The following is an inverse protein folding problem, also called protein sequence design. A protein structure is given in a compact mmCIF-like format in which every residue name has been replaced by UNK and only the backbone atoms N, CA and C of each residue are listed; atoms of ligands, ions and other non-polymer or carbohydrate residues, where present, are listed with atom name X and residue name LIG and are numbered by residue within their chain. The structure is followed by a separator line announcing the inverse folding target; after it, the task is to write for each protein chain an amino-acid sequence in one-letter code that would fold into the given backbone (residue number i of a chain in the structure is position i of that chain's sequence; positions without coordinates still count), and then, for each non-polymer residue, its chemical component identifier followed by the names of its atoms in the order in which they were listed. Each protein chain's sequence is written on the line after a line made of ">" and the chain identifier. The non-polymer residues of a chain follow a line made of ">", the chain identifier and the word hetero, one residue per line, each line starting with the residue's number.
data_IF_136387149900
#
_entry.id   IF_136387149900
#
_cell.length_a   1.000
_cell.length_b   1.000
_cell.length_c   1.000
_cell.angle_alpha   90.00
_cell.angle_beta   90.00
_cell.angle_gamma   90.00
#
_symmetry.space_group_name_H-M   'P 1'
#
loop_
_entity.id
_entity.type
_entity.pdbx_description
1 polymer ?
#
# COMPACT_ATOMS: atom_id res chain seq x y z
N UNK A 1 -21.07 -30.72 -0.74
CA UNK A 1 -20.64 -29.89 -1.81
C UNK A 1 -20.32 -28.88 -1.65
N UNK A 2 -21.04 -27.91 -0.85
CA UNK A 2 -20.09 -26.33 -0.76
C UNK A 2 -19.44 -25.94 0.37
N UNK A 3 -18.79 -27.42 1.54
CA UNK A 3 -18.21 -27.34 2.37
C UNK A 3 -16.41 -27.84 1.95
N UNK A 4 -16.90 -28.57 0.98
CA UNK A 4 -15.66 -29.18 0.42
C UNK A 4 -14.90 -28.12 -0.61
N UNK A 5 -15.54 -27.55 -1.47
CA UNK A 5 -15.48 -26.55 -2.58
C UNK A 5 -14.40 -25.41 -1.41
N UNK A 6 -15.04 -24.73 -0.25
CA UNK A 6 -14.18 -23.99 0.47
C UNK A 6 -13.16 -24.23 1.04
N UNK A 7 -12.80 -25.61 1.71
CA UNK A 7 -11.79 -26.13 1.84
C UNK A 7 -10.38 -26.11 0.88
N UNK A 8 -11.04 -26.47 -0.01
CA UNK A 8 -9.81 -26.67 -1.53
C UNK A 8 -9.21 -24.82 -1.48
N UNK A 9 -10.62 -23.89 -1.78
CA UNK A 9 -10.29 -22.62 -1.48
C UNK A 9 -9.00 -22.01 -0.67
N UNK A 10 -9.41 -22.45 0.74
CA UNK A 10 -9.00 -22.06 1.76
C UNK A 10 -7.27 -22.77 1.77
N UNK A 11 -6.92 -23.84 0.89
CA UNK A 11 -5.41 -24.68 1.04
C UNK A 11 -5.03 -23.91 0.18
N UNK A 12 -5.38 -23.73 -1.34
CA UNK A 12 -5.27 -22.61 -2.00
C UNK A 12 -4.89 -21.62 -2.02
N UNK A 13 -5.70 -20.53 -1.36
CA UNK A 13 -5.21 -19.37 -0.64
C UNK A 13 -4.14 -19.31 0.21
N UNK A 14 -4.04 -20.41 1.05
CA UNK A 14 -3.14 -20.66 1.84
C UNK A 14 -1.92 -20.52 1.47
N UNK A 15 -1.52 -21.37 0.89
CA UNK A 15 0.02 -21.91 -0.34
C UNK A 15 0.38 -20.50 -1.02
N UNK A 16 -0.89 -19.57 -1.79
CA UNK A 16 -0.57 -18.47 -2.32
C UNK A 16 0.01 -17.48 -1.74
N UNK A 17 -0.87 -17.32 -0.18
CA UNK A 17 -0.24 -16.65 0.26
C UNK A 17 1.21 -16.48 1.00
N UNK A 18 1.40 -17.64 1.63
CA UNK A 18 2.65 -18.40 2.12
C UNK A 18 3.96 -18.29 0.51
N UNK A 19 3.51 -18.44 -0.70
CA UNK A 19 4.37 -18.19 -1.56
C UNK A 19 4.68 -16.64 -1.92
N UNK A 20 3.64 -15.67 -1.85
CA UNK A 20 3.99 -14.51 -1.97
C UNK A 20 4.68 -13.79 -0.84
N UNK A 21 4.41 -14.11 0.43
CA UNK A 21 5.53 -13.98 1.30
C UNK A 21 6.57 -14.65 1.57
N UNK A 22 7.13 -15.58 1.17
CA UNK A 22 8.43 -16.06 1.20
C UNK A 22 9.27 -15.13 -0.50
N UNK A 23 8.80 -14.81 -1.32
CA UNK A 23 9.12 -14.57 -2.57
C UNK A 23 9.01 -13.23 -1.84
N UNK A 24 7.99 -12.17 -1.39
CA UNK A 24 8.58 -10.63 -0.67
C UNK A 24 9.65 -11.14 -0.12
N UNK A 25 10.07 -11.73 1.02
CA UNK A 25 11.24 -11.64 2.10
C UNK A 25 12.38 -11.92 1.13
N UNK A 26 12.74 -12.52 -0.12
CA UNK A 26 13.76 -13.00 -0.85
C UNK A 26 13.60 -11.56 -1.75
N UNK A 27 12.79 -10.60 -2.60
CA UNK A 27 13.14 -9.33 -3.25
C UNK A 27 13.62 -8.69 -2.14
N UNK A 28 12.76 -8.41 -1.26
CA UNK A 28 13.65 -7.59 -0.08
C UNK A 28 14.94 -7.95 0.57
N UNK A 29 15.37 -8.82 0.28
CA UNK A 29 16.46 -9.06 0.73
C UNK A 29 17.84 -8.76 -0.35
N UNK A 30 17.37 -9.03 -1.55
CA UNK A 30 17.43 -8.49 -3.16
C UNK A 30 17.93 -6.72 -3.08
N UNK A 31 16.80 -6.33 -2.48
CA UNK A 31 16.77 -5.11 -2.87
C UNK A 31 17.79 -4.14 -1.70
N UNK A 32 17.67 -5.10 -0.33
CA UNK A 32 17.75 -4.32 0.38
C UNK A 32 19.86 -4.52 0.68
N UNK A 33 20.49 -6.06 0.14
CA UNK A 33 21.78 -6.21 -0.51
C UNK A 33 22.24 -4.89 -1.68
N UNK A 34 21.11 -4.79 -2.65
CA UNK A 34 21.16 -3.51 -3.66
C UNK A 34 21.81 -1.80 -3.21
N UNK A 35 20.58 -1.98 -2.35
CA UNK A 35 20.64 -0.58 -1.55
C UNK A 35 22.06 -0.09 -0.56
N UNK A 36 22.09 -1.20 0.25
CA UNK A 36 23.66 -1.20 0.54
C UNK A 36 24.90 -1.49 -0.14
N UNK A 37 25.01 -1.72 -1.04
CA UNK A 37 25.72 -1.54 -2.22
C UNK A 37 26.40 -0.17 -2.97
N UNK A 38 24.82 0.55 -3.52
CA UNK A 38 24.72 2.06 -3.48
C UNK A 38 25.37 2.99 -2.37
N UNK A 39 24.73 2.48 -1.20
CA UNK A 39 24.98 3.10 -0.32
C UNK A 39 26.66 3.54 -0.17
N UNK A 40 27.53 2.21 -0.47
CA UNK A 40 28.80 2.17 -0.09
C UNK A 40 29.41 2.98 -1.23
N UNK A 41 28.81 2.74 -2.57
CA UNK A 41 29.55 3.75 -3.69
C UNK A 41 29.56 4.96 -3.69
N UNK A 42 28.31 5.24 -3.14
CA UNK A 42 28.01 7.02 -3.05
C UNK A 42 28.76 7.76 -1.98
N UNK A 43 29.35 6.78 -1.15
CA UNK A 43 30.28 7.53 -0.11
C UNK A 43 31.75 7.31 -0.62
N UNK A 44 31.86 6.26 -1.47
CA UNK A 44 33.66 6.29 -1.88
C UNK A 44 33.71 7.19 -3.02
N UNK A 45 32.43 7.31 -3.77
CA UNK A 45 32.66 8.45 -5.22
C UNK A 45 32.33 9.82 -4.81
N UNK A 46 31.79 10.15 -3.37
CA UNK A 46 31.44 11.31 -2.74
C UNK A 46 30.11 11.69 -3.69
N UNK A 47 29.16 10.88 -4.11
CA UNK A 47 28.25 11.45 -4.83
C UNK A 47 27.02 11.97 -3.56
N UNK A 48 25.69 12.77 -3.72
CA UNK A 48 24.86 13.06 -3.19
C UNK A 48 24.03 12.18 -3.69
N UNK A 49 23.34 11.52 -2.55
CA UNK A 49 22.25 10.05 -2.90
C UNK A 49 20.79 11.37 -3.51
N UNK A 50 20.65 10.41 -4.65
CA UNK A 50 19.31 10.99 -5.13
C UNK A 50 17.96 10.41 -4.93
N UNK A 51 16.76 10.98 -4.99
CA UNK A 51 15.97 10.67 -4.44
C UNK A 51 15.02 9.62 -5.43
N UNK A 52 15.07 8.39 -4.12
CA UNK A 52 14.55 7.09 -4.58
C UNK A 52 13.16 7.03 -5.30
N UNK A 53 12.62 6.17 -6.12
CA UNK A 53 11.25 6.02 -6.25
C UNK A 53 10.61 5.15 -5.97
N UNK A 54 9.30 5.67 -5.31
CA UNK A 54 8.17 4.36 -5.22
C UNK A 54 6.58 4.38 -6.41
N UNK A 55 6.90 3.56 -6.77
CA UNK A 55 5.65 3.39 -7.82
C UNK A 55 4.35 3.30 -7.07
N UNK A 56 3.43 4.50 -7.49
CA UNK A 56 1.99 3.37 -7.04
C UNK A 56 0.60 3.40 -7.72
N UNK A 57 0.22 2.66 -8.24
CA UNK A 57 -1.28 2.53 -8.89
C UNK A 57 -2.38 2.88 -8.05
N UNK A 58 -3.90 3.07 -8.81
CA UNK A 58 -4.93 3.10 -8.24
C UNK A 58 -5.67 2.21 -8.71
N UNK A 59 -6.68 1.65 -8.56
CA UNK A 59 -7.44 0.76 -9.18
C UNK A 59 -9.03 1.35 -7.88
N UNK A 60 -9.96 2.56 -8.76
CA UNK A 60 -10.82 2.72 -8.73
C UNK A 60 -12.23 1.55 -9.19
N UNK A 61 -13.04 0.98 -8.06
CA UNK A 61 -14.04 0.17 -8.49
C UNK A 61 -15.43 0.73 -8.22
N UNK A 62 -16.43 0.39 -9.05
CA UNK A 62 -17.46 0.72 -9.35
C UNK A 62 -18.49 -0.13 -8.27
N UNK A 63 -19.43 0.62 -8.26
CA UNK A 63 -21.07 0.13 -7.61
C UNK A 63 -22.02 0.08 -8.40
N UNK A 64 -22.99 -0.11 -8.11
CA UNK A 64 -24.49 0.34 -9.06
C UNK A 64 -24.81 1.64 -9.42
N UNK A 65 -24.40 2.47 -8.75
CA UNK A 65 -24.40 3.89 -8.77
C UNK A 65 -23.04 4.74 -9.54
N UNK A 66 -22.08 3.76 -10.25
CA UNK A 66 -20.94 4.04 -10.94
C UNK A 66 -19.75 3.77 -10.26
N UNK A 67 -18.95 4.37 -10.67
CA UNK A 67 -17.45 4.81 -9.87
C UNK A 67 -16.82 5.22 -8.21
N UNK A 68 -16.75 4.57 -7.53
CA UNK A 68 -16.98 4.70 -5.78
C UNK A 68 -16.13 5.77 -5.93
N UNK A 69 -15.33 6.67 -6.75
CA UNK A 69 -14.63 7.84 -6.37
C UNK A 69 -14.14 8.24 -7.63
N UNK A 70 -13.49 9.81 -8.06
CA UNK A 70 -12.91 10.04 -9.15
C UNK A 70 -11.45 10.16 -8.72
N UNK A 71 -10.50 9.87 -10.23
CA UNK A 71 -9.36 9.77 -10.09
C UNK A 71 -8.57 11.33 -9.18
N UNK A 72 -9.72 12.59 -9.63
CA UNK A 72 -9.43 13.80 -8.84
C UNK A 72 -9.58 13.37 -7.05
N UNK A 73 -10.58 12.99 -6.75
CA UNK A 73 -10.68 12.77 -5.03
C UNK A 73 -9.30 12.09 -4.47
N UNK A 74 -9.03 10.97 -5.13
CA UNK A 74 -7.40 10.54 -4.41
C UNK A 74 -6.72 11.50 -5.05
N UNK A 75 -6.15 12.57 -5.41
CA UNK A 75 -5.08 13.10 -6.07
C UNK A 75 -4.74 14.23 -4.71
N UNK A 76 -5.41 14.46 -3.97
CA UNK A 76 -4.76 14.90 -2.46
C UNK A 76 -4.04 14.12 -1.48
N UNK A 77 -4.73 12.81 -1.37
CA UNK A 77 -3.93 11.91 -0.57
C UNK A 77 -2.68 11.31 -1.30
N UNK A 78 -2.37 10.94 -2.51
CA UNK A 78 -1.52 10.85 -3.44
C UNK A 78 -0.71 12.23 -3.35
N UNK A 79 -0.81 12.56 -3.28
CA UNK A 79 0.22 14.15 -2.92
C UNK A 79 0.48 14.16 -1.54
N UNK A 80 -0.02 13.75 -0.64
CA UNK A 80 0.32 13.81 0.90
C UNK A 80 1.51 12.84 1.01
N UNK A 81 0.97 11.56 0.35
CA UNK A 81 1.27 10.12 0.22
C UNK A 81 3.22 10.73 -0.24
N UNK A 82 3.33 11.41 -1.12
CA UNK A 82 4.60 12.03 -2.07
C UNK A 82 4.96 12.91 -0.70
N UNK A 83 4.46 13.78 -0.42
CA UNK A 83 4.90 14.93 0.51
C UNK A 83 5.73 14.14 1.40
N UNK A 84 4.95 13.26 2.33
CA UNK A 84 5.46 12.64 3.67
C UNK A 84 6.53 11.18 3.24
N UNK A 85 6.57 10.63 2.17
CA UNK A 85 7.45 9.76 1.80
C UNK A 85 8.54 10.65 1.17
N UNK A 86 8.70 11.35 0.45
CA UNK A 86 9.55 12.57 -0.26
C UNK A 86 10.25 13.26 1.18
N UNK A 87 9.70 14.16 2.14
CA UNK A 87 10.38 14.56 3.30
C UNK A 87 10.97 13.34 4.27
N UNK A 88 10.27 12.83 4.39
CA UNK A 88 10.38 11.32 5.57
C UNK A 88 11.61 11.02 4.98
N UNK A 89 11.77 10.15 3.85
CA UNK A 89 12.72 9.26 3.47
C UNK A 89 13.37 9.42 2.43
N UNK A 90 13.31 11.11 1.45
CA UNK A 90 13.56 10.90 0.46
C UNK A 90 13.56 9.56 -0.55
N UNK A 91 11.88 9.61 -0.70
CA UNK A 91 11.54 8.85 -1.83
C UNK A 91 10.08 9.60 -2.23
N UNK A 92 10.27 10.00 -3.42
CA UNK A 92 9.43 10.24 -4.27
C UNK A 92 7.80 9.37 -5.09
N UNK A 93 7.23 9.90 -4.92
CA UNK A 93 5.89 8.80 -4.97
C UNK A 93 5.41 9.13 -6.62
N UNK A 94 5.20 7.99 -7.34
CA UNK A 94 5.18 8.24 -8.88
C UNK A 94 4.31 7.14 -9.28
N UNK A 95 2.94 7.70 -9.03
CA UNK A 95 1.86 7.57 -9.75
C UNK A 95 1.74 6.42 -11.16
N UNK A 96 1.58 5.34 -11.28
CA UNK A 96 1.92 4.61 -12.63
C UNK A 96 0.71 4.79 -13.44
N UNK A 97 -0.70 4.75 -12.63
CA UNK A 97 -1.74 4.31 -13.34
C UNK A 97 -3.25 4.67 -12.12
N UNK A 98 -3.55 5.32 -12.66
CA UNK A 98 -5.34 5.44 -12.36
C UNK A 98 -6.25 4.80 -13.25
N UNK A 99 -6.69 3.45 -12.79
CA UNK A 99 -7.69 2.67 -13.25
C UNK A 99 -8.87 2.43 -13.17
N UNK A 100 -10.27 3.36 -13.47
CA UNK A 100 -11.32 3.22 -13.04
C UNK A 100 -12.25 1.91 -13.54
N UNK A 101 -12.38 1.17 -12.45
CA UNK A 101 -12.95 -0.63 -12.74
C UNK A 101 -14.92 -0.08 -13.20
N UNK A 102 -14.88 0.13 -14.74
CA UNK A 102 -16.48 -0.01 -14.69
C UNK A 102 -17.37 -0.66 -14.49
N UNK A 103 -16.49 -2.23 -14.57
CA UNK A 103 -17.41 -3.58 -14.29
C UNK A 103 -17.84 -3.35 -12.43
N UNK A 104 -19.05 -3.90 -12.41
CA UNK A 104 -19.66 -3.73 -11.26
C UNK A 104 -18.67 -5.05 -10.20
N UNK A 105 -18.18 -4.52 -9.47
CA UNK A 105 -17.61 -4.69 -8.64
C UNK A 105 -18.84 -6.05 -7.64
N UNK A 106 -18.11 -7.13 -7.18
CA UNK A 106 -18.88 -7.78 -5.90
C UNK A 106 -19.07 -7.29 -4.65
N UNK A 107 -20.12 -7.29 -4.06
CA UNK A 107 -20.33 -6.50 -2.67
C UNK A 107 -18.91 -6.93 -1.44
N UNK A 108 -18.61 -8.20 -1.73
CA UNK A 108 -17.23 -8.68 -1.09
C UNK A 108 -16.38 -8.10 -1.20
N UNK A 109 -16.36 -7.73 -2.64
CA UNK A 109 -14.69 -7.22 -3.37
C UNK A 109 -15.11 -5.43 -2.86
N UNK A 110 -16.30 -4.84 -2.41
CA UNK A 110 -16.53 -3.65 -2.23
C UNK A 110 -16.38 -3.31 -0.56
N UNK A 111 -16.69 -4.61 0.11
CA UNK A 111 -16.97 -4.08 1.31
C UNK A 111 -16.10 -5.71 2.23
N UNK A 112 -14.74 -5.35 1.86
CA UNK A 112 -14.06 -6.59 2.74
C UNK A 112 -13.50 -6.68 4.00
N UNK A 113 -13.26 -7.75 4.89
CA UNK A 113 -13.29 -7.55 6.09
C UNK A 113 -11.99 -7.11 5.79
N UNK A 114 -11.67 -6.26 7.61
CA UNK A 114 -10.42 -6.15 8.41
C UNK A 114 -9.64 -6.73 8.67
N UNK A 115 -7.84 -6.49 8.50
CA UNK A 115 -7.12 -7.27 8.79
C UNK A 115 -7.25 -8.92 9.04
N UNK A 116 -7.02 -9.79 10.10
CA UNK A 116 -7.32 -11.46 9.91
C UNK A 116 -8.75 -11.70 8.89
N UNK A 117 -9.44 -10.93 8.74
CA UNK A 117 -10.31 -11.05 7.90
C UNK A 117 -10.06 -10.38 6.31
N UNK A 118 -9.37 -9.77 6.03
CA UNK A 118 -8.87 -9.66 5.10
C UNK A 118 -8.23 -10.47 4.37
N UNK A 119 -7.42 -10.69 5.06
CA UNK A 119 -6.13 -12.37 4.73
C UNK A 119 -7.00 -13.44 4.73
N UNK A 120 -8.04 -13.57 5.19
CA UNK A 120 -9.14 -14.58 4.94
C UNK A 120 -10.00 -14.56 3.85
N UNK A 121 -10.38 -13.33 3.66
CA UNK A 121 -11.19 -12.94 2.49
C UNK A 121 -10.07 -13.11 1.20
N UNK A 122 -8.93 -13.32 1.07
CA UNK A 122 -8.33 -13.40 -0.09
C UNK A 122 -8.01 -14.62 -0.32
N UNK A 123 -8.13 -15.38 0.83
CA UNK A 123 -7.43 -17.01 0.82
C UNK A 123 -8.80 -17.52 0.14
N UNK A 124 -10.08 -17.30 0.52
CA UNK A 124 -11.23 -17.79 0.11
C UNK A 124 -11.65 -17.00 -1.36
N UNK A 125 -10.59 -15.98 -1.76
CA UNK A 125 -11.10 -15.71 -3.27
C UNK A 125 -11.88 -14.57 -3.29
N UNK A 126 -12.42 -14.13 -2.57
CA UNK A 126 -13.40 -12.86 -2.35
C UNK A 126 -12.24 -11.25 -2.78
N UNK A 127 -11.12 -11.23 -2.85
CA UNK A 127 -10.23 -10.49 -3.77
C UNK A 127 -10.05 -10.59 -4.64
N UNK A 128 -10.52 -11.78 -5.44
CA UNK A 128 -10.43 -12.27 -7.01
C UNK A 128 -10.47 -11.19 -7.94
N UNK A 129 -11.65 -10.56 -7.51
CA UNK A 129 -12.04 -9.38 -8.17
C UNK A 129 -11.48 -8.30 -9.27
N UNK A 130 -10.52 -7.74 -7.53
CA UNK A 130 -9.49 -6.16 -7.97
C UNK A 130 -8.26 -7.25 -8.47
N UNK A 131 -8.01 -8.70 -7.91
CA UNK A 131 -6.46 -9.58 -8.06
C UNK A 131 -6.14 -9.65 -9.39
N UNK A 132 -7.08 -10.08 -10.55
CA UNK A 132 -6.97 -10.50 -11.78
C UNK A 132 -6.47 -8.71 -12.52
N UNK A 133 -6.37 -7.97 -11.58
CA UNK A 133 -6.25 -6.69 -12.01
C UNK A 133 -5.16 -6.04 -11.81
N UNK A 134 -4.20 -6.34 -10.90
CA UNK A 134 -3.05 -6.02 -10.10
C UNK A 134 -2.04 -6.44 -11.28
N UNK A 135 -0.86 -5.96 -11.04
CA UNK A 135 0.20 -6.21 -11.66
C UNK A 135 1.08 -7.03 -11.31
N UNK A 136 1.76 -8.50 -12.35
CA UNK A 136 2.47 -9.39 -11.55
C UNK A 136 3.26 -9.20 -10.26
N UNK A 137 3.14 -10.11 -9.77
CA UNK A 137 3.84 -9.73 -8.26
C UNK A 137 5.34 -10.11 -8.38
N UNK A 138 6.47 -9.63 -7.66
CA UNK A 138 7.31 -10.08 -7.43
C UNK A 138 9.06 -9.20 -8.44
N UNK A 139 8.51 -8.63 -9.24
CA UNK A 139 9.92 -8.02 -9.24
C UNK A 139 10.49 -6.74 -8.94
N UNK A 140 11.96 -6.52 -8.61
CA UNK A 140 11.91 -5.34 -7.79
C UNK A 140 11.22 -4.10 -8.47
N UNK A 141 11.14 -3.11 -7.58
CA UNK A 141 10.52 -1.51 -7.98
C UNK A 141 9.05 -2.16 -8.63
N UNK A 142 8.48 -2.87 -8.36
CA UNK A 142 7.12 -3.28 -8.61
C UNK A 142 6.01 -2.45 -7.87
N UNK A 143 4.91 -1.73 -9.03
CA UNK A 143 4.32 -0.80 -8.05
C UNK A 143 3.49 -1.23 -7.33
N UNK A 144 3.21 -0.30 -5.87
CA UNK A 144 2.16 -0.75 -4.84
C UNK A 144 0.78 -0.55 -5.25
N UNK A 145 -0.12 -0.90 -5.12
CA UNK A 145 -1.56 -0.70 -5.83
C UNK A 145 -2.68 -0.50 -4.81
N UNK A 146 -3.36 0.58 -4.85
CA UNK A 146 -4.19 1.08 -4.00
C UNK A 146 -5.51 0.98 -4.40
N UNK A 147 -6.53 -0.02 -3.61
CA UNK A 147 -7.74 -0.28 -3.91
C UNK A 147 -8.57 0.13 -3.27
N UNK A 148 -9.15 1.25 -3.74
CA UNK A 148 -10.24 1.76 -3.39
C UNK A 148 -11.54 1.37 -3.65
N UNK A 149 -12.24 0.39 -1.82
CA UNK A 149 -13.69 0.39 -1.50
C UNK A 149 -14.90 1.08 -1.36
N UNK A 150 -15.38 0.42 -1.25
CA UNK A 150 -17.02 0.70 -0.55
C UNK A 150 -17.13 1.38 0.85
N UNK A 151 -16.15 0.49 2.13
CA UNK A 151 -16.67 0.19 3.17
C UNK A 151 -15.26 -1.13 3.73
N UNK A 152 -14.88 -0.77 5.00
CA UNK A 152 -14.05 -2.47 5.30
C UNK A 152 -14.48 -2.26 6.48
N UNK A 153 -14.82 -3.70 6.76
CA UNK A 153 -15.31 -3.67 7.84
C UNK A 153 -14.85 -4.39 9.04
N UNK A 154 -14.94 -3.26 9.98
CA UNK A 154 -13.95 -3.89 11.87
C UNK A 154 -13.47 -2.12 12.03
N UNK A 155 -14.19 -0.93 11.82
CA UNK A 155 -13.97 0.36 12.50
C UNK A 155 -12.24 0.47 12.02
N UNK A 156 -12.16 0.43 10.63
CA UNK A 156 -11.00 1.04 10.21
C UNK A 156 -10.83 1.79 8.82
N UNK A 157 -10.19 2.30 8.26
CA UNK A 157 -10.27 2.97 6.88
C UNK A 157 -9.78 3.18 6.05
N UNK A 158 -8.22 2.27 6.27
CA UNK A 158 -7.84 0.64 5.18
C UNK A 158 -7.39 -0.43 6.07
N UNK A 159 -6.97 -1.01 4.91
CA UNK A 159 -5.90 -2.55 5.71
C UNK A 159 -5.05 -2.53 4.51
N UNK A 160 -3.79 -3.35 4.75
CA UNK A 160 -2.75 -3.98 4.26
C UNK A 160 -2.53 -5.72 4.75
N UNK A 161 -2.63 -6.18 3.77
CA UNK A 161 -1.73 -7.31 4.42
C UNK A 161 -0.54 -7.62 4.37
N UNK A 162 0.43 -6.48 4.99
CA UNK A 162 1.52 -5.83 4.58
C UNK A 162 2.70 -6.71 3.57
N UNK A 163 3.66 -7.43 4.10
CA UNK A 163 4.43 -8.55 2.86
C UNK A 163 3.53 -9.44 2.18
N UNK A 164 2.59 -9.83 2.51
CA UNK A 164 1.80 -10.57 1.38
C UNK A 164 1.12 -10.69 0.34
N UNK A 165 1.08 -8.93 0.35
CA UNK A 165 0.49 -8.14 -1.02
C UNK A 165 1.36 -6.91 -1.21
N UNK A 166 1.13 -7.11 -2.41
CA UNK A 166 2.14 -5.60 -3.33
C UNK A 166 0.94 -4.84 -3.44
N UNK A 167 -0.44 -4.93 -2.37
CA UNK A 167 -1.41 -3.88 -2.42
C UNK A 167 -2.55 -3.19 -1.44
N UNK A 168 -2.72 -2.71 -1.12
CA UNK A 168 -3.46 -1.96 -0.10
C UNK A 168 -4.86 -1.99 -0.36
N UNK A 169 -6.17 -1.95 0.69
CA UNK A 169 -7.25 -1.11 0.62
C UNK A 169 -7.57 0.27 1.09
N UNK A 170 -8.28 1.25 0.68
CA UNK A 170 -8.81 2.37 1.13
C UNK A 170 -10.07 2.04 0.76
N UNK A 171 -11.04 3.23 2.13
CA UNK A 171 -12.14 3.33 1.73
C UNK A 171 -12.07 4.21 0.89
N UNK A 172 -13.60 5.07 0.36
CA UNK A 172 -13.93 5.65 -0.70
C UNK A 172 -13.80 7.08 0.16
N UNK A 173 -14.13 7.12 1.51
CA UNK A 173 -15.02 8.48 2.10
C UNK A 173 -13.56 9.14 2.58
N UNK A 174 -12.61 8.29 2.46
CA UNK A 174 -11.35 8.81 3.38
C UNK A 174 -10.61 10.07 2.15
N UNK A 175 -11.24 10.04 0.52
CA UNK A 175 -10.94 10.95 0.34
C UNK A 175 -12.05 11.86 -0.33
N UNK A 176 -13.05 12.31 0.03
CA UNK A 176 -14.12 12.78 0.31
C UNK A 176 -13.67 13.96 1.33
N UNK A 177 -13.93 15.28 1.05
CA UNK A 177 -12.98 16.84 1.40
C UNK A 177 -13.97 16.96 2.36
N UNK A 178 -15.37 16.67 2.04
CA UNK A 178 -16.92 17.09 2.47
C UNK A 178 -17.50 16.57 3.49
N UNK A 179 -16.70 14.61 3.79
CA UNK A 179 -17.26 14.43 4.74
C UNK A 179 -15.76 14.67 6.34
N UNK A 180 -15.99 15.43 7.02
CA UNK A 180 -14.84 15.77 7.88
C UNK A 180 -14.34 14.67 8.99
N UNK A 181 -15.88 13.72 9.00
CA UNK A 181 -15.03 12.61 10.08
C UNK A 181 -14.64 11.67 9.66
N UNK A 182 -14.21 11.35 7.99
CA UNK A 182 -13.41 10.48 7.57
C UNK A 182 -12.51 10.60 6.88
N UNK A 183 -12.46 11.97 6.09
CA UNK A 183 -11.42 12.86 5.40
C UNK A 183 -10.14 12.51 6.65
N UNK A 184 -9.31 11.78 5.86
CA UNK A 184 -7.54 11.77 6.53
C UNK A 184 -6.93 11.46 5.06
N UNK A 185 -6.17 12.56 4.71
CA UNK A 185 -4.87 12.39 3.62
C UNK A 185 -3.61 11.45 4.08
N UNK A 186 -3.39 10.89 5.13
CA UNK A 186 -2.68 10.17 6.12
C UNK A 186 -2.86 8.77 5.91
N UNK A 187 -4.08 8.39 5.71
CA UNK A 187 -4.32 7.07 5.74
C UNK A 187 -3.84 6.49 4.60
N UNK A 188 -3.78 6.99 3.27
CA UNK A 188 -3.05 6.37 2.40
C UNK A 188 -1.57 5.56 2.66
N UNK A 189 -1.26 6.87 3.10
CA UNK A 189 0.46 6.90 3.20
C UNK A 189 0.85 5.63 4.17
N UNK A 190 -0.08 5.83 5.17
CA UNK A 190 0.03 4.75 6.29
C UNK A 190 -0.11 3.28 5.89
N UNK A 191 -1.39 3.13 5.04
CA UNK A 191 -1.52 1.59 4.50
C UNK A 191 -0.16 1.41 3.57
N UNK A 192 0.21 2.37 3.00
CA UNK A 192 1.29 2.02 2.06
C UNK A 192 2.77 1.31 2.67
N UNK A 193 2.75 2.50 3.81
CA UNK A 193 3.73 1.58 4.80
C UNK A 193 3.91 0.47 5.52
N UNK A 194 2.36 0.05 5.59
CA UNK A 194 2.21 -1.38 5.76
C UNK A 194 2.84 -1.91 4.92
N UNK A 195 2.14 -1.96 3.11
CA UNK A 195 2.76 -2.53 1.90
C UNK A 195 3.82 -2.82 1.80
N UNK A 196 4.80 -1.79 2.53
CA UNK A 196 6.69 -1.52 2.68
C UNK A 196 6.93 -1.69 4.02
N UNK A 197 6.64 -2.85 4.83
CA UNK A 197 6.98 -3.25 5.70
C UNK A 197 7.01 -2.68 6.78
N UNK A 198 6.21 -1.39 7.13
CA UNK A 198 6.52 -0.90 8.45
C UNK A 198 5.16 -1.36 9.27
N UNK A 199 5.91 -1.71 10.65
CA UNK A 199 4.47 -2.26 11.65
C UNK A 199 4.30 -1.17 12.44
N UNK A 200 2.96 -0.75 12.83
CA UNK A 200 2.54 0.01 13.80
C UNK A 200 3.13 0.99 14.89
N UNK A 201 3.74 1.93 15.29
CA UNK A 201 4.57 3.09 15.96
C UNK A 201 3.24 3.70 17.34
N UNK A 202 4.04 3.64 18.50
CA UNK A 202 3.04 3.65 19.51
C UNK A 202 2.82 5.43 19.59
N UNK A 203 3.39 5.89 18.84
CA UNK A 203 3.83 7.45 19.22
C UNK A 203 2.55 8.13 18.27
N UNK A 204 2.01 9.01 18.26
CA UNK A 204 0.66 9.90 17.66
C UNK A 204 1.57 10.57 16.50
N UNK A 205 2.83 11.23 16.78
CA UNK A 205 3.20 12.27 15.63
C UNK A 205 3.69 10.81 14.27
N UNK A 206 4.29 9.92 14.86
CA UNK A 206 4.46 8.96 13.82
C UNK A 206 3.53 8.58 12.97
N UNK A 207 3.55 8.43 11.07
CA UNK A 207 3.35 7.63 10.30
C UNK A 207 2.29 6.52 10.59
N UNK A 208 2.83 5.96 11.37
CA UNK A 208 2.53 4.52 11.26
C UNK A 208 1.60 4.04 12.70
N UNK A 209 1.04 5.53 13.33
CA UNK A 209 0.16 5.27 14.59
C UNK A 209 -1.07 4.46 14.41
N UNK A 210 -1.63 3.62 14.68
CA UNK A 210 -2.28 2.84 14.64
C UNK A 210 -4.00 3.54 14.55
N UNK A 211 -4.32 4.48 14.85
CA UNK A 211 -5.40 5.17 14.83
C UNK A 211 -5.13 6.89 14.56
N UNK A 212 -6.34 6.89 13.50
CA UNK A 212 -6.73 8.06 13.56
C UNK A 212 -8.17 8.22 13.44
N UNK A 213 -8.37 9.59 13.68
CA UNK A 213 -9.95 9.62 13.78
C UNK A 213 -10.04 11.41 13.69
N UNK A 214 -10.40 11.32 12.11
CA UNK A 214 -10.95 13.53 11.94
C UNK A 214 -12.20 13.44 12.78
N UNK A 215 -12.15 15.16 12.92
CA UNK A 215 -10.78 16.19 12.37
C UNK A 215 -9.88 16.16 13.73
N UNK A 216 -10.13 16.10 15.14
CA UNK A 216 -9.12 16.26 15.98
C UNK A 216 -8.10 15.39 16.12
N UNK A 217 -8.22 14.25 15.54
CA UNK A 217 -7.98 12.84 16.02
C UNK A 217 -6.84 11.99 14.96
N UNK A 218 -6.57 13.08 13.78
CA UNK A 218 -5.32 12.83 12.69
C UNK A 218 -4.16 12.53 13.10
N UNK A 219 -3.46 11.49 12.93
CA UNK A 219 -2.00 10.84 13.22
C UNK A 219 -0.87 11.44 12.21
N UNK A 220 0.20 11.85 12.99
CA UNK A 220 0.89 12.49 12.59
C UNK A 220 2.10 11.81 10.74
N UNK A 221 2.85 12.83 10.58
CA UNK A 221 3.39 11.85 9.46
C UNK A 221 4.88 11.92 9.85
N UNK A 222 5.69 11.93 10.70
CA UNK A 222 6.92 11.74 10.80
C UNK A 222 7.00 10.15 10.90
N UNK A 223 8.54 10.10 10.33
CA UNK A 223 8.81 8.72 10.48
C UNK A 223 10.58 8.78 10.89
N UNK A 224 11.14 7.63 12.36
CA UNK A 224 11.96 7.38 12.50
C UNK A 224 13.06 6.99 11.67
N UNK A 225 14.29 7.07 11.85
CA UNK A 225 15.44 6.72 10.93
C UNK A 225 15.29 5.18 10.87
N UNK A 226 14.75 4.55 11.64
CA UNK A 226 14.62 3.03 11.09
C UNK A 226 14.03 2.62 10.19
N UNK A 227 12.60 3.18 10.11
CA UNK A 227 11.28 3.45 9.33
C UNK A 227 12.11 3.77 7.77
N UNK A 228 12.99 4.61 8.12
CA UNK A 228 13.45 5.23 6.63
C UNK A 228 14.29 4.31 5.66
N UNK A 229 15.18 3.60 6.75
CA UNK A 229 15.82 2.68 6.43
C UNK A 229 15.51 1.41 5.95
N UNK A 230 14.02 1.06 6.39
CA UNK A 230 13.22 -0.01 5.60
C UNK A 230 12.74 0.00 4.48
N UNK A 231 12.04 1.69 4.72
CA UNK A 231 11.34 1.83 3.12
C UNK A 231 12.39 1.86 2.11
N UNK A 232 13.39 2.17 2.38
CA UNK A 232 14.40 2.47 1.44
C UNK A 232 14.99 1.39 0.77
N UNK A 233 15.12 0.72 1.60
CA UNK A 233 15.64 -0.81 1.65
C UNK A 233 14.37 -1.92 0.82
N UNK A 234 13.71 -1.48 0.68
CA UNK A 234 11.97 -2.25 0.78
C UNK A 234 12.14 -2.60 -1.03
N UNK A 235 11.43 -3.95 -1.65
CA UNK A 235 11.38 -4.23 -2.92
C UNK A 235 10.91 -3.39 -3.78
N UNK A 236 9.94 -2.57 -3.24
CA UNK A 236 9.17 -1.77 -3.71
C UNK A 236 9.73 -0.43 -4.44
N UNK A 237 10.69 -0.16 -3.40
CA UNK A 237 11.87 1.21 -3.60
C UNK A 237 12.78 1.24 -4.83
N UNK A 238 13.00 1.95 -5.74
CA UNK A 238 13.58 2.12 -6.70
C UNK A 238 14.60 3.05 -6.47
N UNK A 239 15.83 2.93 -6.21
CA UNK A 239 16.91 3.90 -5.89
C UNK A 239 17.04 4.84 -7.27
N UNK A 240 17.72 6.21 -6.70
CA UNK A 240 17.59 7.21 -7.56
C UNK A 240 18.57 7.10 -8.20
N UNK A 241 19.14 7.37 -9.35
CA UNK A 241 20.11 7.55 -10.43
C UNK A 241 20.55 8.93 -9.92
N UNK A 242 21.79 8.76 -9.54
CA UNK A 242 22.48 9.66 -9.10
C UNK A 242 23.16 10.48 -10.55
N UNK A 243 22.94 11.45 -10.48
CA UNK A 243 23.08 12.51 -11.88
C UNK A 243 25.24 12.87 -11.39
N UNK A 244 25.90 12.95 -12.20
CA UNK A 244 26.97 12.80 -12.03
C UNK A 244 27.05 14.79 -11.82
N UNK A 245 27.56 15.44 -11.10
CA UNK A 245 28.48 16.65 -10.52
C UNK A 245 28.80 17.13 -12.05
#
# INVERSE_FOLDING_TARGET
>A
MAATVNLTRLAGGAVRNLAATSRAAVTDLVAASGALGESVGDVVLGRERAESVLRVGVLLLSDGNGPLCSADDVASALRAADEIFRTGAGIRVRVTDIEVVTELAPDRALDPGANQRLLLDDMLGHTAFFRDRLPTPGAVGAPVTVVVVRDIAGRTTGCSLGMTADWVVCQRSLFDPTDDRAYDETVLAHEIGHALNLPHHGDRSNLMFPSSSPPDGVRGTALRPWQRTVLRANRHTLPGQAQPR
#
